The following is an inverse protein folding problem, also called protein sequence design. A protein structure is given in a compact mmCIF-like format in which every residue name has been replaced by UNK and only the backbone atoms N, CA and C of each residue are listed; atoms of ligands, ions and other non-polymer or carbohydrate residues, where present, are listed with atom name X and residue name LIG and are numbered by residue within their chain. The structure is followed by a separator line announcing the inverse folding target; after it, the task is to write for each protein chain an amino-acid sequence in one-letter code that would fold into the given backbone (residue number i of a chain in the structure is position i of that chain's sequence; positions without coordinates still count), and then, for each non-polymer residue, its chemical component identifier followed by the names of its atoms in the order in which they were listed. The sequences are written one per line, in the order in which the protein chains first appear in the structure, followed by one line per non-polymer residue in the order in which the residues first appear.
data_IF_944185780082
#
_entry.id   IF_944185780082
#
_cell.length_a   1.000
_cell.length_b   1.000
_cell.length_c   1.000
_cell.angle_alpha   90.00
_cell.angle_beta   90.00
_cell.angle_gamma   90.00
#
_symmetry.space_group_name_H-M   'P 1'
#
loop_
_entity.id
_entity.type
_entity.pdbx_description
1 polymer ?
#
# COMPACT_ATOMS: atom_id res chain seq x y z
N UNK A 1 -13.67 -26.92 19.67
CA UNK A 1 -13.86 -26.36 18.30
C UNK A 1 -13.83 -24.83 18.90
N UNK A 2 -14.29 -24.69 20.23
CA UNK A 2 -14.15 -23.77 20.93
C UNK A 2 -13.09 -22.91 21.45
N UNK A 3 -12.28 -24.04 21.32
CA UNK A 3 -10.48 -23.36 21.45
C UNK A 3 -10.03 -22.71 20.45
N UNK A 4 -10.60 -23.34 19.07
CA UNK A 4 -10.23 -23.31 17.80
C UNK A 4 -10.73 -21.64 17.72
N UNK A 5 -12.04 -21.58 17.83
CA UNK A 5 -12.46 -20.47 17.53
C UNK A 5 -12.15 -19.20 18.71
N UNK A 6 -11.83 -19.31 19.52
CA UNK A 6 -11.48 -18.48 20.31
C UNK A 6 -9.87 -18.20 19.94
N UNK A 7 -9.25 -19.03 19.36
CA UNK A 7 -7.41 -18.43 18.91
C UNK A 7 -8.26 -17.67 17.73
N UNK A 8 -9.07 -18.05 16.49
CA UNK A 8 -8.74 -17.25 15.53
C UNK A 8 -9.09 -15.71 16.14
N UNK A 9 -10.45 -15.81 16.44
CA UNK A 9 -10.63 -14.49 16.88
C UNK A 9 -9.67 -13.92 17.80
N UNK A 10 -8.89 -14.40 18.99
CA UNK A 10 -7.32 -13.63 19.04
C UNK A 10 -7.19 -13.01 18.28
N UNK A 11 -6.51 -14.21 17.10
CA UNK A 11 -5.11 -13.66 16.03
C UNK A 11 -5.78 -12.36 15.09
N UNK A 12 -6.94 -12.53 15.24
CA UNK A 12 -7.57 -11.42 13.78
C UNK A 12 -8.35 -10.41 14.59
N UNK A 13 -7.97 -10.50 16.18
CA UNK A 13 -8.33 -8.95 16.83
C UNK A 13 -7.03 -8.62 16.92
N UNK A 14 -5.26 -8.96 17.07
CA UNK A 14 -4.26 -8.54 17.07
C UNK A 14 -3.80 -7.80 15.95
N UNK A 15 -4.23 -6.85 15.41
CA UNK A 15 -3.48 -6.20 14.12
C UNK A 15 -2.48 -5.14 14.53
N UNK A 16 -1.07 -5.64 13.75
CA UNK A 16 -0.48 -4.48 13.79
C UNK A 16 -0.37 -3.54 12.23
N UNK A 17 -0.28 -2.94 13.31
CA UNK A 17 0.53 -1.11 11.94
C UNK A 17 2.05 -1.85 11.39
N UNK A 18 2.10 -1.96 10.31
CA UNK A 18 3.70 -2.28 9.86
C UNK A 18 4.03 -1.29 9.36
N UNK A 19 5.16 -0.25 9.92
CA UNK A 19 6.26 0.69 9.81
C UNK A 19 6.86 0.31 8.42
N UNK A 20 7.05 1.39 7.90
CA UNK A 20 7.83 1.50 6.35
C UNK A 20 9.13 0.94 6.13
N UNK A 21 9.57 0.88 7.21
CA UNK A 21 11.25 0.33 7.66
C UNK A 21 10.58 -1.18 7.32
N UNK A 22 10.06 -2.00 7.90
CA UNK A 22 9.25 -2.88 8.13
C UNK A 22 8.90 -3.98 6.91
N UNK A 23 8.84 -2.76 5.98
CA UNK A 23 7.74 -3.22 5.33
C UNK A 23 8.73 -3.83 3.90
N UNK A 24 9.96 -2.91 3.54
CA UNK A 24 10.96 -3.41 3.04
C UNK A 24 10.44 -3.45 1.65
N UNK A 25 10.21 -2.00 1.03
CA UNK A 25 9.51 -1.56 0.00
C UNK A 25 10.72 -1.62 -1.20
N UNK A 26 10.76 -2.21 -2.03
CA UNK A 26 11.41 -1.75 -2.95
C UNK A 26 11.28 -1.82 -4.39
N UNK A 27 11.17 -1.02 -5.41
CA UNK A 27 10.78 -0.75 -6.60
C UNK A 27 11.97 -2.05 -7.31
N UNK A 28 10.77 -2.81 -8.20
CA UNK A 28 11.81 -3.60 -9.02
C UNK A 28 11.41 -3.70 -10.59
N UNK A 29 10.47 -2.45 -10.94
CA UNK A 29 10.50 -2.20 -12.37
C UNK A 29 9.64 -1.17 -12.39
N UNK A 30 10.10 0.15 -13.53
CA UNK A 30 9.53 1.60 -13.76
C UNK A 30 9.49 0.89 -15.06
N UNK A 31 8.62 1.07 -15.49
CA UNK A 31 8.39 0.96 -17.18
C UNK A 31 7.51 2.37 -17.49
N UNK A 32 7.16 2.68 -18.30
CA UNK A 32 5.99 3.89 -19.29
C UNK A 32 5.16 3.97 -18.59
N UNK A 33 3.89 3.07 -18.11
CA UNK A 33 2.58 2.61 -17.86
C UNK A 33 2.72 2.65 -16.19
N UNK A 34 3.69 2.07 -15.56
CA UNK A 34 3.48 1.51 -14.24
C UNK A 34 4.90 1.19 -13.53
N UNK A 35 4.63 1.45 -12.10
CA UNK A 35 5.69 1.13 -11.30
C UNK A 35 5.82 0.21 -10.70
N UNK A 36 6.40 -0.93 -10.07
CA UNK A 36 6.10 -2.15 -9.32
C UNK A 36 7.47 -2.29 -8.44
N UNK A 37 6.60 -2.44 -7.40
CA UNK A 37 7.42 -2.53 -6.10
C UNK A 37 7.19 -3.60 -5.43
N UNK A 38 7.85 -4.15 -4.62
CA UNK A 38 7.97 -5.44 -4.03
C UNK A 38 7.96 -5.32 -2.00
N UNK A 39 7.51 -6.23 -0.96
CA UNK A 39 7.77 -5.99 -0.01
C UNK A 39 8.42 -7.27 0.49
N UNK A 40 8.57 -7.01 1.83
CA UNK A 40 9.57 -8.11 2.64
C UNK A 40 8.82 -8.38 3.49
N UNK A 41 7.26 -8.11 4.09
CA UNK A 41 6.42 -8.64 4.92
C UNK A 41 6.65 -10.04 4.91
N UNK A 42 6.67 -10.63 6.22
CA UNK A 42 6.61 -12.02 6.47
C UNK A 42 5.27 -12.21 6.48
N UNK A 43 4.50 -13.21 5.93
CA UNK A 43 2.91 -13.57 5.86
C UNK A 43 2.08 -12.60 5.16
N UNK A 44 1.08 -12.51 4.69
CA UNK A 44 -0.07 -12.26 4.47
C UNK A 44 -0.61 -10.72 5.30
N UNK A 45 -0.63 -9.47 4.75
CA UNK A 45 -0.97 -8.32 5.25
C UNK A 45 -2.17 -8.11 4.31
N UNK A 46 -2.93 -6.82 4.78
CA UNK A 46 -3.64 -6.12 3.93
C UNK A 46 -3.15 -4.33 3.47
N UNK A 47 -3.58 -4.40 2.34
CA UNK A 47 -3.28 -3.08 1.96
C UNK A 47 -4.09 -2.19 1.97
N UNK A 48 -3.71 -1.02 2.93
CA UNK A 48 -4.65 0.39 2.93
C UNK A 48 -3.96 1.38 2.09
N UNK A 49 -5.20 2.06 1.53
CA UNK A 49 -5.26 2.84 0.33
C UNK A 49 -5.84 4.35 0.82
N UNK A 50 -5.65 5.53 -0.02
CA UNK A 50 -6.13 6.70 -0.13
C UNK A 50 -5.28 7.13 -1.08
N UNK A 51 -6.36 7.82 -2.06
CA UNK A 51 -5.89 8.80 -3.11
C UNK A 51 -6.48 9.95 -2.97
N UNK A 52 -5.90 11.05 -3.28
CA UNK A 52 -5.88 12.41 -3.37
C UNK A 52 -5.83 12.53 -4.58
N UNK A 53 -6.91 13.42 -5.17
CA UNK A 53 -7.15 13.13 -6.98
C UNK A 53 -6.69 14.86 -6.99
N UNK A 54 -7.09 15.36 -6.15
CA UNK A 54 -6.89 16.95 -6.69
C UNK A 54 -4.83 17.04 -6.59
N UNK A 55 -4.39 16.30 -5.89
CA UNK A 55 -2.92 16.07 -5.87
C UNK A 55 -2.64 15.62 -6.75
N UNK A 56 -2.83 13.68 -6.64
CA UNK A 56 -2.42 13.03 -7.34
C UNK A 56 -1.58 12.18 -6.44
N UNK A 57 -1.75 12.27 -5.01
CA UNK A 57 -0.84 11.70 -4.03
C UNK A 57 -1.87 10.26 -3.46
N UNK A 58 -1.28 9.59 -3.60
CA UNK A 58 -1.66 8.02 -3.07
C UNK A 58 -0.66 7.97 -1.83
N UNK A 59 -1.54 8.11 -0.72
CA UNK A 59 -1.41 7.38 0.68
C UNK A 59 -1.30 6.21 0.91
N UNK A 60 -0.39 4.89 1.37
CA UNK A 60 -0.54 3.76 1.55
C UNK A 60 -0.02 3.49 2.88
N UNK A 61 -0.14 2.53 3.53
CA UNK A 61 -0.03 1.72 4.56
C UNK A 61 -0.35 0.19 4.61
N UNK A 62 1.02 -0.63 5.32
CA UNK A 62 0.03 -2.28 5.58
C UNK A 62 -0.23 -2.08 7.16
N UNK A 63 -1.04 -3.41 6.95
CA UNK A 63 -1.58 -3.60 8.88
C UNK A 63 -1.62 -5.28 8.28
N UNK A 64 -1.18 -5.77 9.75
CA UNK A 64 -0.99 -7.54 9.56
C UNK A 64 -1.90 -8.27 10.97
N UNK A 65 -2.53 -8.75 11.18
CA UNK A 65 -2.69 -9.68 12.16
C UNK A 65 -2.49 -11.00 12.09
N UNK A 66 -1.93 -11.53 13.62
CA UNK A 66 -1.36 -12.43 13.83
C UNK A 66 -2.02 -13.79 12.92
N UNK A 67 -3.35 -13.57 12.93
CA UNK A 67 -4.12 -15.09 11.36
C UNK A 67 -3.18 -14.44 10.31
N UNK A 68 -3.27 -13.37 9.85
CA UNK A 68 -2.83 -13.53 8.37
C UNK A 68 -1.26 -13.58 8.46
N UNK A 69 -0.15 -12.93 9.36
CA UNK A 69 1.37 -13.49 9.43
C UNK A 69 1.45 -14.90 9.23
N UNK A 70 0.79 -15.86 10.32
CA UNK A 70 1.00 -17.33 10.43
C UNK A 70 0.40 -18.04 10.28
N UNK A 71 -1.02 -17.88 9.71
CA UNK A 71 -1.96 -18.61 9.81
C UNK A 71 -2.28 -18.79 8.09
N UNK A 72 -3.13 -17.70 7.56
CA UNK A 72 -3.79 -17.68 6.44
C UNK A 72 -2.63 -17.93 5.18
N UNK A 73 -1.09 -17.39 5.20
CA UNK A 73 -0.34 -17.34 4.27
C UNK A 73 -0.08 -18.81 3.91
N UNK A 74 0.02 -19.93 4.87
CA UNK A 74 -0.10 -21.25 4.59
C UNK A 74 -0.80 -21.76 3.29
N UNK A 75 -2.33 -21.19 3.49
CA UNK A 75 -3.26 -21.59 2.58
C UNK A 75 -3.39 -21.11 1.79
N UNK A 76 -3.41 -19.82 1.80
CA UNK A 76 -3.71 -18.78 0.57
C UNK A 76 -2.51 -17.30 0.87
N UNK A 77 -1.25 -17.99 0.26
CA UNK A 77 -0.46 -16.83 0.22
C UNK A 77 -0.71 -16.01 -0.66
N UNK A 78 -0.33 -14.50 -0.40
CA UNK A 78 -0.88 -13.67 -1.37
C UNK A 78 0.71 -13.20 -1.76
N UNK A 79 0.49 -12.62 -2.86
CA UNK A 79 1.90 -11.70 -3.74
C UNK A 79 2.24 -10.44 -2.72
N UNK A 80 3.35 -10.25 -2.72
CA UNK A 80 4.02 -9.19 -2.23
C UNK A 80 4.27 -8.20 -2.94
N UNK A 81 3.83 -7.78 -4.18
CA UNK A 81 3.86 -7.16 -5.33
C UNK A 81 2.79 -6.43 -5.78
N UNK A 82 2.72 -4.96 -5.86
CA UNK A 82 2.06 -3.79 -5.85
C UNK A 82 2.53 -2.81 -7.15
N UNK A 83 1.59 -2.68 -8.29
CA UNK A 83 1.35 -1.49 -9.02
C UNK A 83 0.89 -0.35 -8.49
N UNK A 84 2.15 0.98 -9.52
CA UNK A 84 1.75 1.92 -8.93
C UNK A 84 0.91 2.80 -10.24
N UNK A 85 -0.42 2.84 -10.61
CA UNK A 85 -0.22 3.39 -12.06
C UNK A 85 -0.30 4.53 -12.00
N UNK A 86 0.53 4.78 -13.36
CA UNK A 86 1.06 6.03 -13.46
C UNK A 86 -0.09 7.60 -14.24
N UNK A 87 -0.71 6.93 -14.79
CA UNK A 87 -1.90 7.64 -15.21
C UNK A 87 -3.13 8.34 -13.79
N UNK A 88 -3.05 7.61 -12.99
CA UNK A 88 -4.16 8.09 -11.93
C UNK A 88 -3.20 8.78 -10.88
N UNK A 89 -1.86 8.63 -10.67
CA UNK A 89 -0.83 8.87 -9.14
C UNK A 89 -0.37 9.78 -10.03
N UNK A 90 1.11 10.60 -9.15
CA UNK A 90 2.00 11.61 -9.55
C UNK A 90 3.16 11.13 -8.31
N UNK A 91 2.28 11.03 -7.06
CA UNK A 91 3.38 10.48 -6.20
C UNK A 91 2.81 9.12 -4.66
N UNK A 92 3.15 8.30 -4.75
CA UNK A 92 3.15 7.52 -3.75
C UNK A 92 3.79 7.58 -2.11
N UNK A 93 3.17 7.72 -1.27
CA UNK A 93 3.94 8.02 -0.16
C UNK A 93 3.93 6.86 0.88
N UNK A 94 4.06 6.16 1.23
CA UNK A 94 3.77 5.66 2.92
C UNK A 94 3.76 6.34 4.18
N UNK A 95 2.56 6.23 4.90
CA UNK A 95 2.70 7.05 6.12
C UNK A 95 2.28 5.95 6.95
N UNK A 96 3.65 6.25 7.98
CA UNK A 96 3.61 5.39 9.58
C UNK A 96 2.26 5.66 10.20
N UNK A 97 2.86 5.10 11.40
CA UNK A 97 1.42 5.03 12.34
C UNK A 97 1.79 6.36 13.18
N UNK A 98 2.68 6.75 13.41
CA UNK A 98 2.98 7.99 14.09
C UNK A 98 3.01 9.33 13.29
N UNK A 99 2.49 9.30 12.15
CA UNK A 99 1.95 10.07 11.20
C UNK A 99 3.57 10.28 10.14
N UNK A 100 4.40 9.68 10.10
CA UNK A 100 5.54 10.35 9.79
C UNK A 100 5.57 9.43 7.97
N UNK A 101 6.25 10.13 7.18
CA UNK A 101 5.70 9.58 5.85
C UNK A 101 6.48 9.72 5.06
N UNK A 102 6.83 8.53 3.90
CA UNK A 102 8.28 8.44 3.41
C UNK A 102 7.64 8.35 2.18
N UNK A 103 8.25 8.84 0.67
CA UNK A 103 7.91 8.67 -0.48
C UNK A 103 8.39 7.41 -0.92
N UNK A 104 7.40 6.66 -1.72
CA UNK A 104 7.94 5.63 -2.25
C UNK A 104 8.18 5.56 -3.73
N UNK A 105 7.33 6.94 -4.60
CA UNK A 105 7.73 6.54 -5.95
C UNK A 105 7.27 8.45 -6.05
N UNK A 106 7.90 9.08 -6.71
CA UNK A 106 7.48 10.24 -7.22
C UNK A 106 7.73 10.26 -8.95
N UNK A 107 6.63 11.39 -9.74
CA UNK A 107 6.96 11.05 -10.74
C UNK A 107 7.82 12.69 -11.25
N UNK A 108 8.24 12.60 -12.62
CA UNK A 108 9.18 14.34 -13.19
C UNK A 108 8.67 14.92 -13.14
N UNK A 109 9.13 16.34 -12.35
CA UNK A 109 8.15 17.51 -12.15
C UNK A 109 7.58 17.59 -13.21
N UNK A 110 7.74 17.44 -15.13
CA UNK A 110 6.89 17.79 -16.00
C UNK A 110 5.79 17.04 -15.86
N UNK A 111 5.73 15.56 -15.10
CA UNK A 111 4.30 15.09 -15.26
C UNK A 111 3.93 15.54 -14.25
N UNK A 112 4.66 15.68 -13.20
CA UNK A 112 3.39 16.41 -12.32
C UNK A 112 2.84 17.77 -12.21
N UNK A 113 3.15 18.42 -13.32
CA UNK A 113 2.59 19.97 -13.62
C UNK A 113 1.57 19.27 -14.71
N UNK A 114 1.73 18.26 -15.61
CA UNK A 114 0.81 17.85 -16.34
C UNK A 114 -0.75 17.42 -16.20
N UNK A 115 -0.28 16.54 -14.70
CA UNK A 115 -1.05 16.07 -14.23
C UNK A 115 -2.35 17.34 -13.27
N UNK A 116 -1.48 18.06 -12.58
CA UNK A 116 -2.24 19.02 -11.73
C UNK A 116 -2.48 20.38 -12.93
N UNK A 117 -2.35 20.44 -13.71
CA UNK A 117 -2.94 21.05 -15.25
C UNK A 117 -4.23 20.70 -15.80
N UNK A 118 -4.17 19.36 -15.74
CA UNK A 118 -5.89 18.46 -15.76
C UNK A 118 -6.85 19.12 -14.72
N UNK A 119 -8.01 18.90 -15.43
CA UNK A 119 -9.25 19.41 -14.65
C UNK A 119 -9.46 17.93 -14.05
N UNK A 120 -8.87 17.22 -12.78
CA UNK A 120 -9.00 16.23 -12.49
C UNK A 120 -10.68 15.54 -11.74
N UNK A 121 -10.85 17.34 -11.27
CA UNK A 121 -12.11 17.27 -10.53
C UNK A 121 -13.18 17.47 -11.38
N UNK A 122 -13.27 17.96 -12.73
CA UNK A 122 -14.48 18.08 -12.97
C UNK A 122 -14.78 17.38 -13.36
N UNK A 123 -15.89 17.60 -13.73
CA UNK A 123 -17.04 16.95 -13.50
C UNK A 123 -17.44 17.00 -13.73
N UNK A 124 -17.72 16.29 -14.18
CA UNK A 124 -18.15 16.28 -14.99
C UNK A 124 -18.93 16.93 -15.89
N UNK A 125 -18.53 17.37 -15.91
CA UNK A 125 -19.33 18.06 -16.24
C UNK A 125 -19.50 18.58 -17.72
#
# INVERSE_FOLDING_TARGET
IVCFVAVFMFMNKHVTYIGYKDAGITIIEDNKDEVTYRTNIKGNYRWRTSLDRETGVMTIHFEQSLWEKYVSCIFYPYDHIHDILKKDEIKEVYVDKDGTTTTIWEAPEEEQKAYLSEEHTEPLG
#
